data_IF_992734705778
#
_entry.id   IF_992734705778
#
_cell.length_a   1.000
_cell.length_b   1.000
_cell.length_c   1.000
_cell.angle_alpha   90.00
_cell.angle_beta   90.00
_cell.angle_gamma   90.00
#
_symmetry.space_group_name_H-M   'P 1'
#
loop_
_entity.id
_entity.type
_entity.pdbx_description
1 polymer ?
#
# COMPACT_ATOMS: atom_id res chain seq x y z
N UNK A 1 -5.75 28.56 9.37
CA UNK A 1 -4.92 27.71 8.97
C UNK A 1 -5.82 26.36 9.14
N UNK A 2 -6.38 25.70 7.95
CA UNK A 2 -6.83 25.03 8.53
C UNK A 2 -6.53 23.65 9.21
N UNK A 3 -6.92 23.13 10.53
CA UNK A 3 -6.53 21.67 11.17
C UNK A 3 -6.53 20.78 10.22
N UNK A 4 -5.67 19.87 10.22
CA UNK A 4 -6.10 18.25 9.50
C UNK A 4 -6.59 17.61 10.44
N UNK A 5 -7.61 16.85 10.24
CA UNK A 5 -8.26 15.98 10.79
C UNK A 5 -7.95 15.14 11.77
N UNK A 6 -8.47 14.55 13.00
CA UNK A 6 -7.43 13.59 13.92
C UNK A 6 -8.21 12.59 13.17
N UNK A 7 -6.86 11.92 12.66
CA UNK A 7 -7.09 10.44 12.28
C UNK A 7 -6.80 9.08 13.46
N UNK A 8 -6.17 9.45 14.26
CA UNK A 8 -5.92 9.16 15.59
C UNK A 8 -6.82 7.65 16.04
N UNK A 9 -7.75 8.31 16.06
CA UNK A 9 -9.27 6.77 16.36
C UNK A 9 -9.21 5.86 15.62
N UNK A 10 -9.26 6.35 14.35
CA UNK A 10 -9.30 5.23 12.97
C UNK A 10 -8.24 4.61 13.59
N UNK A 11 -6.79 5.15 13.34
CA UNK A 11 -5.83 3.98 13.75
C UNK A 11 -5.61 3.20 14.69
N UNK A 12 -6.18 3.78 15.64
CA UNK A 12 -6.07 2.74 16.68
C UNK A 12 -6.79 1.63 16.63
N UNK A 13 -8.22 2.13 16.06
CA UNK A 13 -8.68 1.03 15.52
C UNK A 13 -8.63 -0.03 14.72
N UNK A 14 -7.98 0.32 13.52
CA UNK A 14 -7.03 -0.16 12.58
C UNK A 14 -6.63 -1.18 13.53
N UNK A 15 -4.96 -0.61 13.81
CA UNK A 15 -4.25 -1.35 14.76
C UNK A 15 -4.73 -2.66 15.98
N UNK A 16 -5.65 -2.00 16.58
CA UNK A 16 -6.36 -3.53 17.55
C UNK A 16 -7.25 -4.11 16.04
N UNK A 17 -7.97 -4.26 15.62
CA UNK A 17 -8.65 -5.09 14.46
C UNK A 17 -7.67 -6.18 14.01
N UNK A 18 -6.32 -5.66 13.17
CA UNK A 18 -5.57 -6.46 12.76
C UNK A 18 -4.19 -6.70 13.92
N UNK A 19 -4.54 -6.92 15.02
CA UNK A 19 -3.96 -7.84 16.09
C UNK A 19 -4.78 -8.67 16.60
N UNK A 20 -6.20 -8.59 16.18
CA UNK A 20 -7.15 -9.38 16.70
C UNK A 20 -7.03 -10.73 15.27
N UNK A 21 -6.95 -10.31 13.98
CA UNK A 21 -6.94 -10.67 13.13
C UNK A 21 -5.05 -11.92 12.96
N UNK A 22 -4.10 -11.07 13.62
CA UNK A 22 -2.54 -11.60 13.17
C UNK A 22 -2.64 -12.91 14.67
N UNK A 23 -3.72 -12.66 15.97
CA UNK A 23 -3.52 -14.00 17.08
C UNK A 23 -4.52 -14.91 16.70
N UNK A 24 -5.54 -14.65 15.55
CA UNK A 24 -6.57 -15.54 15.23
C UNK A 24 -6.41 -16.79 14.31
N UNK A 25 -5.53 -16.45 13.14
CA UNK A 25 -4.86 -16.83 12.10
C UNK A 25 -3.62 -16.68 11.75
N UNK A 26 -3.33 -17.73 11.18
CA UNK A 26 -1.81 -17.87 10.69
C UNK A 26 -1.14 -17.04 9.14
N UNK A 27 0.10 -16.14 9.34
CA UNK A 27 0.27 -15.58 8.59
C UNK A 27 0.19 -15.65 6.71
N UNK A 28 -0.20 -16.77 6.56
CA UNK A 28 -0.59 -16.75 5.11
C UNK A 28 -1.66 -16.71 4.70
N UNK A 29 -2.95 -17.41 5.44
CA UNK A 29 -4.41 -16.60 5.09
C UNK A 29 -4.27 -15.47 5.70
N UNK A 30 -3.27 -14.35 6.61
CA UNK A 30 -3.51 -13.08 6.77
C UNK A 30 -3.27 -12.14 5.88
N UNK A 31 -2.05 -13.00 4.97
CA UNK A 31 -2.18 -12.42 3.59
C UNK A 31 -2.68 -12.41 2.45
N UNK A 32 -2.98 -13.31 2.59
CA UNK A 32 -4.14 -13.91 1.27
C UNK A 32 -6.06 -12.63 1.88
N UNK A 33 -6.04 -12.69 2.85
CA UNK A 33 -7.37 -12.25 2.94
C UNK A 33 -6.74 -10.55 3.67
N UNK A 34 -5.64 -9.87 3.70
CA UNK A 34 -5.68 -8.38 4.27
C UNK A 34 -6.57 -7.56 3.04
N UNK A 35 -6.50 -7.64 2.03
CA UNK A 35 -7.31 -6.30 1.52
C UNK A 35 -8.85 -6.80 2.11
N UNK A 36 -9.51 -8.01 1.65
CA UNK A 36 -10.72 -7.97 2.13
C UNK A 36 -11.40 -7.68 3.57
N UNK A 37 -9.99 -7.72 4.70
CA UNK A 37 -10.50 -7.10 5.53
C UNK A 37 -10.48 -5.51 5.78
N UNK A 38 -9.48 -5.15 5.47
CA UNK A 38 -9.68 -3.48 4.91
C UNK A 38 -10.85 -2.92 4.42
N UNK A 39 -11.22 -3.31 3.46
CA UNK A 39 -12.86 -3.47 2.96
C UNK A 39 -13.94 -3.62 4.12
N UNK A 40 -13.86 -4.41 4.70
CA UNK A 40 -14.86 -5.13 5.80
C UNK A 40 -14.37 -3.51 7.14
N UNK A 41 -13.17 -3.01 7.16
CA UNK A 41 -13.07 -2.18 7.93
C UNK A 41 -13.38 -0.98 7.44
N UNK A 42 -13.82 -0.84 6.12
CA UNK A 42 -13.89 1.10 5.39
C UNK A 42 -15.35 1.58 6.12
N UNK A 43 -16.76 1.01 6.52
CA UNK A 43 -17.37 1.75 7.23
C UNK A 43 -16.92 2.24 8.23
N UNK A 44 -16.34 1.56 9.12
CA UNK A 44 -15.88 1.70 9.97
C UNK A 44 -15.09 2.92 10.49
N UNK A 45 -14.10 2.96 9.73
CA UNK A 45 -12.91 4.02 9.31
C UNK A 45 -13.87 5.04 8.83
N UNK A 46 -14.49 4.80 7.62
CA UNK A 46 -14.91 6.21 7.11
C UNK A 46 -15.52 6.93 7.86
N UNK A 47 -16.22 6.12 9.06
CA UNK A 47 -17.23 6.84 10.14
C UNK A 47 -16.34 7.98 11.11
N UNK A 48 -15.89 7.35 11.78
CA UNK A 48 -14.46 7.70 12.64
C UNK A 48 -13.78 8.90 12.03
N UNK A 49 -13.22 8.44 10.59
CA UNK A 49 -12.36 9.90 10.18
C UNK A 49 -13.67 10.78 9.51
N UNK A 50 -14.55 10.71 9.15
CA UNK A 50 -15.72 11.59 9.22
C UNK A 50 -16.35 12.20 10.39
N UNK A 51 -16.35 11.90 11.61
CA UNK A 51 -16.59 12.46 12.63
C UNK A 51 -15.09 13.12 13.59
N UNK A 52 -13.82 12.89 13.04
CA UNK A 52 -12.79 13.72 12.97
C UNK A 52 -12.85 15.02 12.67
N UNK A 53 -13.21 14.98 10.90
CA UNK A 53 -13.58 15.81 10.46
C UNK A 53 -14.34 16.78 10.81
N UNK A 54 -15.20 16.49 11.14
CA UNK A 54 -16.56 17.80 11.90
C UNK A 54 -15.98 18.37 12.77
N UNK A 55 -15.29 17.49 13.74
CA UNK A 55 -14.89 18.29 14.96
C UNK A 55 -13.84 19.10 14.38
N UNK A 56 -12.88 19.32 13.57
CA UNK A 56 -12.04 19.87 13.40
C UNK A 56 -12.39 21.18 12.34
N UNK A 57 -13.30 21.13 11.97
CA UNK A 57 -13.39 21.93 10.48
C UNK A 57 -14.36 22.42 10.99
N UNK A 58 -15.99 22.07 11.34
CA UNK A 58 -17.07 22.70 11.29
C UNK A 58 -17.24 23.52 13.06
N UNK A 59 -17.60 24.34 12.83
CA UNK A 59 -17.60 25.25 14.22
C UNK A 59 -18.75 24.56 15.58
N UNK A 60 -18.64 24.59 16.67
CA UNK A 60 -19.63 23.71 17.46
C UNK A 60 -20.33 24.06 16.93
N UNK A 61 -21.07 25.44 17.21
CA UNK A 61 -22.33 26.09 16.59
C UNK A 61 -23.52 25.59 15.50
N UNK A 62 -22.50 24.60 14.68
CA UNK A 62 -23.08 24.64 12.93
C UNK A 62 -22.65 22.95 13.24
N UNK A 63 -22.45 22.30 13.99
CA UNK A 63 -21.93 20.50 14.12
C UNK A 63 -23.77 20.48 14.11
N UNK A 64 -24.66 21.02 14.92
CA UNK A 64 -26.15 20.53 14.81
C UNK A 64 -26.90 20.60 13.43
N UNK A 65 -26.39 21.68 12.96
CA UNK A 65 -27.32 22.07 11.31
C UNK A 65 -26.57 21.83 10.50
N UNK A 66 -25.96 20.80 10.27
CA UNK A 66 -25.45 20.39 8.82
C UNK A 66 -26.68 19.92 8.09
N UNK A 67 -27.82 19.81 8.24
CA UNK A 67 -29.03 20.08 7.51
C UNK A 67 -29.23 21.34 7.00
N UNK A 68 -28.78 22.44 7.57
CA UNK A 68 -29.49 22.98 7.05
C UNK A 68 -28.19 24.01 5.90
N UNK A 69 -27.26 23.75 5.77
CA UNK A 69 -25.83 23.58 4.80
C UNK A 69 -26.64 24.15 3.18
N UNK A 70 -27.57 23.53 2.60
CA UNK A 70 -27.96 24.22 1.57
C UNK A 70 -28.60 25.10 1.16
N UNK A 71 -28.95 26.22 2.10
CA UNK A 71 -29.66 27.57 2.28
C UNK A 71 -28.33 29.09 2.44
N UNK A 72 -26.93 28.02 2.75
CA UNK A 72 -25.75 28.98 3.33
C UNK A 72 -25.00 28.98 2.61
N UNK A 73 -24.11 30.07 1.52
CA UNK A 73 -23.19 29.69 0.52
C UNK A 73 -21.98 29.14 1.53
N UNK A 74 -21.84 30.20 2.85
CA UNK A 74 -20.73 30.08 3.88
C UNK A 74 -20.97 28.47 4.49
N UNK A 75 -21.85 27.88 4.72
CA UNK A 75 -21.77 26.20 4.91
C UNK A 75 -21.51 24.91 3.93
N UNK A 76 -22.03 25.66 2.32
CA UNK A 76 -22.01 25.06 1.16
C UNK A 76 -20.07 24.95 1.10
N UNK A 77 -19.69 26.17 1.25
CA UNK A 77 -18.01 26.40 1.07
C UNK A 77 -17.36 25.39 2.09
N UNK A 78 -17.77 25.31 3.47
CA UNK A 78 -17.31 24.50 4.92
C UNK A 78 -17.84 23.25 4.33
N UNK A 79 -18.71 22.45 3.78
CA UNK A 79 -19.27 21.26 3.62
C UNK A 79 -18.27 20.80 2.60
N UNK A 80 -18.09 21.73 1.48
CA UNK A 80 -17.30 21.48 0.19
C UNK A 80 -15.41 21.22 0.95
N UNK A 81 -14.85 22.00 1.49
CA UNK A 81 -13.89 21.65 2.27
C UNK A 81 -13.82 20.19 3.39
N UNK A 82 -14.85 19.99 4.28
CA UNK A 82 -14.86 19.11 5.10
C UNK A 82 -14.87 17.74 4.33
N UNK A 83 -15.52 17.47 2.94
CA UNK A 83 -15.73 16.72 2.23
C UNK A 83 -14.26 16.14 1.66
N UNK A 84 -13.81 17.13 1.17
CA UNK A 84 -12.37 17.19 0.68
C UNK A 84 -11.35 16.80 1.62
N UNK A 85 -11.50 17.55 2.93
CA UNK A 85 -10.28 16.56 3.87
C UNK A 85 -10.75 15.68 4.21
N UNK A 86 -11.94 15.35 4.11
CA UNK A 86 -12.40 13.67 4.50
C UNK A 86 -12.35 12.36 3.46
N UNK A 87 -12.23 13.13 2.17
CA UNK A 87 -11.68 12.39 0.84
C UNK A 87 -10.13 12.01 1.11
N UNK A 88 -9.20 13.09 1.05
CA UNK A 88 -7.70 13.33 1.25
C UNK A 88 -7.32 12.51 2.86
N UNK A 89 -7.88 12.21 3.70
CA UNK A 89 -7.50 11.78 5.01
C UNK A 89 -7.86 10.26 4.87
N UNK A 90 -9.42 9.81 3.91
CA UNK A 90 -9.16 8.40 3.66
C UNK A 90 -8.34 7.83 2.99
N UNK A 91 -7.69 8.53 1.91
CA UNK A 91 -6.78 8.41 0.97
C UNK A 91 -5.65 7.66 0.99
N UNK A 92 -5.31 8.89 2.35
CA UNK A 92 -3.89 8.71 2.77
C UNK A 92 -3.90 7.83 3.91
N UNK A 93 -4.74 7.66 4.50
CA UNK A 93 -5.05 6.56 5.70
C UNK A 93 -4.76 5.05 5.55
N UNK A 94 -6.04 4.35 4.48
CA UNK A 94 -6.01 3.66 3.81
C UNK A 94 -4.54 3.00 3.16
N UNK A 95 -4.42 4.03 2.07
CA UNK A 95 -2.80 3.59 1.53
C UNK A 95 -1.86 3.26 2.80
N UNK A 96 -1.43 4.37 3.74
CA UNK A 96 -0.45 4.32 4.37
C UNK A 96 -0.29 3.03 5.71
N UNK A 97 -1.57 2.92 5.85
CA UNK A 97 -1.39 1.67 6.79
C UNK A 97 -2.31 0.15 6.15
N UNK A 98 -2.75 0.07 5.08
CA UNK A 98 -2.34 -1.12 3.58
C UNK A 98 -0.74 -1.30 3.47
N UNK A 99 -0.16 0.01 3.45
CA UNK A 99 1.36 -0.33 3.08
C UNK A 99 1.86 -1.14 4.01
N UNK A 100 1.72 -0.44 5.44
CA UNK A 100 2.73 -1.13 6.69
C UNK A 100 1.97 -2.37 7.20
N UNK A 101 0.68 -3.04 7.11
CA UNK A 101 0.10 -3.94 7.58
C UNK A 101 0.83 -5.26 6.26
N UNK A 102 1.00 -4.96 5.10
CA UNK A 102 1.99 -5.58 4.12
C UNK A 102 3.21 -5.85 4.68
N UNK A 103 3.82 -5.10 4.80
CA UNK A 103 5.24 -5.04 5.43
C UNK A 103 5.29 -6.01 6.97
N UNK A 104 4.51 -5.82 7.97
CA UNK A 104 4.41 -6.81 8.93
C UNK A 104 4.18 -8.14 8.62
N UNK A 105 3.08 -8.11 7.88
CA UNK A 105 2.66 -9.45 6.87
C UNK A 105 4.04 -10.19 6.16
N UNK A 106 4.53 -9.85 5.25
CA UNK A 106 5.75 -9.66 4.73
C UNK A 106 6.97 -10.51 5.84
N UNK A 107 7.33 -9.43 6.35
CA UNK A 107 7.99 -10.10 7.77
C UNK A 107 7.88 -11.22 8.40
N UNK A 108 6.24 -11.24 8.96
CA UNK A 108 5.95 -12.73 9.63
C UNK A 108 5.86 -13.98 8.54
N UNK A 109 5.72 -14.16 7.34
CA UNK A 109 6.22 -14.59 6.14
C UNK A 109 7.71 -15.02 6.02
N UNK A 110 8.48 -14.35 5.78
CA UNK A 110 9.60 -14.66 5.66
C UNK A 110 10.14 -15.16 6.91
N UNK A 111 10.05 -15.14 8.30
CA UNK A 111 10.42 -15.39 9.49
C UNK A 111 9.50 -17.07 9.01
N UNK A 112 8.75 -17.42 8.97
CA UNK A 112 7.73 -18.65 8.66
C UNK A 112 8.79 -19.20 8.17
N UNK A 113 9.32 -18.96 6.75
CA UNK A 113 9.96 -19.61 5.59
C UNK A 113 11.60 -19.63 6.10
N UNK A 114 11.82 -19.14 7.05
CA UNK A 114 13.16 -19.08 7.34
C UNK A 114 14.63 -18.30 6.39
N UNK A 115 14.03 -17.53 5.85
CA UNK A 115 14.60 -16.65 5.14
C UNK A 115 14.85 -15.22 5.99
N UNK A 116 16.27 -15.37 5.83
CA UNK A 116 17.21 -14.20 6.42
C UNK A 116 16.96 -12.20 5.69
N UNK A 117 15.53 -12.42 5.31
CA UNK A 117 15.05 -11.11 4.60
C UNK A 117 14.19 -10.34 5.72
N UNK A 118 14.08 -9.28 5.50
CA UNK A 118 13.53 -8.00 5.84
C UNK A 118 12.63 -7.25 5.26
N UNK A 119 11.90 -7.10 5.33
CA UNK A 119 10.59 -5.66 4.66
C UNK A 119 10.64 -4.54 5.72
N UNK A 120 10.87 -3.79 4.97
CA UNK A 120 10.57 -1.93 5.81
C UNK A 120 10.45 -1.21 4.87
N UNK A 121 9.51 -0.08 5.39
CA UNK A 121 9.08 0.65 4.51
C UNK A 121 10.30 1.66 3.75
N UNK A 122 9.76 2.07 2.62
CA UNK A 122 11.18 2.90 2.17
C UNK A 122 12.00 3.88 2.40
N UNK A 123 11.04 4.74 3.52
CA UNK A 123 11.83 6.35 4.41
C UNK A 123 13.22 5.45 5.38
N UNK A 124 13.12 4.60 5.19
CA UNK A 124 14.39 3.84 5.91
C UNK A 124 15.40 3.70 5.32
N UNK A 125 15.27 3.35 3.76
CA UNK A 125 15.88 3.28 2.84
C UNK A 125 16.46 4.10 1.89
N UNK A 126 15.88 5.33 2.04
CA UNK A 126 15.35 6.35 0.98
C UNK A 126 16.81 7.17 0.39
N UNK A 127 18.29 7.15 1.50
CA UNK A 127 19.06 7.42 0.69
C UNK A 127 20.17 6.39 0.29
N UNK A 128 19.92 5.08 0.21
CA UNK A 128 20.29 3.91 -0.21
C UNK A 128 19.74 3.54 -1.72
N UNK A 129 18.76 3.94 -1.67
CA UNK A 129 17.52 3.71 -3.09
C UNK A 129 17.76 4.87 -3.48
N UNK A 130 18.28 6.06 -3.18
CA UNK A 130 18.87 7.02 -4.12
C UNK A 130 20.42 6.87 -4.58
N UNK A 131 20.87 6.04 -4.09
CA UNK A 131 22.20 6.22 -4.19
C UNK A 131 22.40 4.75 -5.78
N UNK A 132 21.61 4.46 -5.29
CA UNK A 132 21.06 2.90 -6.42
C UNK A 132 20.59 3.32 -7.82
N UNK A 133 19.41 4.06 -7.72
CA UNK A 133 18.73 4.90 -8.45
C UNK A 133 19.45 6.32 -9.01
N UNK A 134 20.26 6.71 -8.21
CA UNK A 134 21.45 7.95 -9.13
C UNK A 134 22.07 7.11 -10.06
N UNK A 135 22.00 6.39 -11.33
CA UNK A 135 23.03 5.95 -12.58
C UNK A 135 22.49 7.41 -13.43
N UNK A 136 23.83 8.15 -13.51
CA UNK A 136 24.34 8.64 -15.14
C UNK A 136 24.07 9.70 -15.75
N UNK A 137 22.46 10.15 -15.23
CA UNK A 137 21.93 11.35 -15.84
C UNK A 137 20.77 12.34 -15.06
N UNK A 138 21.47 13.06 -15.22
CA UNK A 138 20.84 14.28 -13.87
C UNK A 138 19.85 14.84 -14.42
N UNK A 139 18.86 14.56 -15.54
CA UNK A 139 17.72 14.94 -16.08
C UNK A 139 16.19 13.55 -16.01
N UNK A 140 15.75 14.55 -15.46
CA UNK A 140 14.15 13.93 -15.18
C UNK A 140 13.68 13.31 -13.73
N UNK A 141 14.10 13.49 -13.03
CA UNK A 141 13.63 12.31 -11.55
C UNK A 141 12.43 12.25 -11.59
N UNK A 142 11.92 10.81 -12.94
CA UNK A 142 10.96 10.12 -12.27
C UNK A 142 10.97 9.74 -11.24
N UNK A 143 10.55 9.82 -9.73
CA UNK A 143 10.30 9.61 -8.67
C UNK A 143 10.06 8.37 -8.47
N UNK A 144 10.72 6.92 -8.62
CA UNK A 144 10.28 5.90 -8.42
C UNK A 144 9.18 5.43 -7.60
N UNK A 145 8.18 4.61 -7.96
CA UNK A 145 7.24 4.45 -6.92
C UNK A 145 7.27 3.49 -5.97
N UNK A 146 8.30 3.68 -5.16
CA UNK A 146 8.72 2.47 -4.25
C UNK A 146 8.06 2.47 -2.71
N UNK A 147 7.67 1.46 -2.28
CA UNK A 147 6.53 1.74 -0.99
C UNK A 147 7.54 0.96 0.16
N UNK A 148 7.42 -0.23 -0.19
CA UNK A 148 8.34 -1.33 0.49
C UNK A 148 9.92 -1.51 -0.22
N UNK A 149 11.36 -1.99 0.64
CA UNK A 149 12.16 -2.41 0.33
C UNK A 149 12.14 -3.52 0.88
N UNK A 150 12.68 -4.76 0.60
CA UNK A 150 13.50 -6.08 0.90
C UNK A 150 14.42 -6.50 0.60
N UNK A 151 14.83 -6.11 2.10
CA UNK A 151 16.45 -6.37 2.23
C UNK A 151 17.05 -8.10 2.77
N UNK A 152 18.45 -7.91 2.51
CA UNK A 152 18.91 -9.32 3.53
C UNK A 152 19.64 -8.88 4.50
N UNK A 153 19.17 -9.10 5.63
CA UNK A 153 20.09 -9.00 6.99
C UNK A 153 21.35 -9.46 7.31
N UNK A 154 21.77 -10.89 6.57
CA UNK A 154 23.53 -11.11 6.28
C UNK A 154 24.33 -10.25 5.26
N UNK A 155 23.38 -9.72 4.85
CA UNK A 155 24.46 -8.72 4.10
C UNK A 155 24.94 -7.15 4.32
N UNK A 156 26.04 -7.23 3.82
CA UNK A 156 26.38 -5.61 3.74
C UNK A 156 25.68 -4.71 3.71
N UNK A 157 25.20 -3.67 4.20
CA UNK A 157 23.91 -3.07 3.55
C UNK A 157 23.62 -2.08 2.37
N UNK A 158 24.96 -1.65 1.42
CA UNK A 158 25.00 -1.19 0.67
C UNK A 158 24.99 -2.66 -0.19
N UNK A 159 25.01 -3.86 -0.95
CA UNK A 159 24.21 -4.79 -1.45
C UNK A 159 23.47 -5.53 -1.15
N UNK A 160 22.40 -5.14 0.02
CA UNK A 160 21.59 -5.94 0.97
C UNK A 160 20.47 -5.91 0.07
N UNK A 161 19.71 -4.81 -0.51
CA UNK A 161 18.14 -4.42 -1.12
C UNK A 161 18.05 -5.94 -2.17
N UNK A 162 17.24 -6.43 -1.67
CA UNK A 162 16.85 -8.03 -2.54
C UNK A 162 15.55 -7.48 -3.62
N UNK A 163 14.68 -6.66 -3.47
CA UNK A 163 13.86 -6.38 -3.99
C UNK A 163 12.61 -4.96 -3.84
N UNK A 164 12.09 -4.45 -4.53
CA UNK A 164 11.46 -3.02 -4.23
C UNK A 164 10.05 -3.77 -4.55
N UNK A 165 9.02 -2.80 -3.84
CA UNK A 165 7.65 -3.51 -4.12
C UNK A 165 6.86 -1.91 -4.36
N UNK A 166 5.40 -1.86 -4.80
CA UNK A 166 4.86 -0.73 -4.89
C UNK A 166 3.89 -1.82 -4.25
N UNK A 167 3.27 -0.70 -3.50
CA UNK A 167 1.73 -1.40 -2.66
C UNK A 167 0.49 -0.47 -2.69
N UNK A 168 -0.23 -0.85 -3.41
CA UNK A 168 -1.51 -0.05 -3.62
C UNK A 168 -2.82 -0.88 -2.89
N UNK A 169 -3.90 0.18 -2.75
CA UNK A 169 -4.81 -0.49 -2.32
C UNK A 169 -5.89 -0.45 -3.77
N UNK A 170 -5.90 0.29 -4.67
CA UNK A 170 -6.26 -0.09 -5.68
C UNK A 170 -5.34 0.20 -7.04
N UNK A 171 -5.86 -0.47 -8.41
CA UNK A 171 -5.42 -0.85 -9.31
C UNK A 171 -4.62 0.01 -10.47
N UNK A 172 -5.88 0.85 -10.54
CA UNK A 172 -6.02 1.22 -11.81
C UNK A 172 -4.49 2.61 -12.47
N UNK A 173 -4.37 3.24 -12.09
CA UNK A 173 -3.71 4.52 -12.51
C UNK A 173 -1.95 4.34 -11.84
N UNK A 174 -2.30 3.33 -10.92
CA UNK A 174 -0.94 3.20 -10.00
C UNK A 174 -0.24 2.03 -11.19
N UNK A 175 -0.53 0.99 -11.41
CA UNK A 175 0.07 0.35 -12.15
C UNK A 175 1.28 0.91 -13.08
N UNK A 176 1.11 1.88 -14.04
CA UNK A 176 2.15 2.86 -14.55
C UNK A 176 2.91 2.86 -14.00
N UNK A 177 3.04 3.56 -13.03
CA UNK A 177 3.60 3.88 -12.19
C UNK A 177 4.89 3.29 -11.55
N UNK A 178 4.25 2.10 -11.17
CA UNK A 178 5.43 0.77 -11.08
C UNK A 178 5.81 -0.02 -12.06
N UNK A 179 5.19 0.00 -13.82
CA UNK A 179 5.91 -0.15 -14.80
C UNK A 179 6.81 0.58 -15.30
N UNK A 180 7.06 1.98 -14.55
CA UNK A 180 8.00 3.07 -15.24
C UNK A 180 8.77 3.00 -14.06
N UNK A 181 8.83 2.35 -13.03
CA UNK A 181 9.77 1.88 -11.60
C UNK A 181 11.00 0.73 -12.21
N UNK A 182 10.00 -0.52 -12.79
CA UNK A 182 10.53 -1.07 -13.10
C UNK A 182 11.80 -0.83 -14.62
N UNK A 183 11.10 -0.18 -15.86
CA UNK A 183 11.54 0.18 -16.63
C UNK A 183 12.76 1.09 -16.10
N UNK A 184 12.57 2.50 -15.68
CA UNK A 184 13.68 2.81 -14.81
C UNK A 184 15.05 2.14 -13.87
N UNK A 185 14.29 0.96 -13.82
CA UNK A 185 15.81 -0.11 -12.83
C UNK A 185 16.34 -0.72 -13.63
N UNK A 186 15.83 -1.04 -14.83
CA UNK A 186 16.19 -1.81 -15.87
C UNK A 186 17.43 -1.29 -17.05
N UNK A 187 16.80 0.52 -16.99
CA UNK A 187 17.66 1.67 -17.64
C UNK A 187 19.35 1.29 -16.97
N UNK A 188 18.82 1.20 -15.81
CA UNK A 188 20.27 1.68 -14.95
C UNK A 188 20.95 0.43 -14.70
N UNK A 189 20.58 -0.54 -15.59
CA UNK A 189 21.87 -1.92 -15.53
C UNK A 189 21.34 -2.84 -14.14
N UNK A 190 20.53 -2.45 -13.51
CA UNK A 190 20.13 -2.83 -12.04
C UNK A 190 18.57 -4.38 -12.44
N UNK A 191 19.02 -5.53 -12.36
CA UNK A 191 18.10 -6.55 -12.02
C UNK A 191 17.61 -7.10 -10.51
N UNK A 192 17.88 -5.67 -10.31
CA UNK A 192 16.63 -5.25 -9.12
C UNK A 192 14.71 -5.76 -9.47
N UNK A 193 14.78 -7.05 -8.71
CA UNK A 193 13.27 -7.52 -8.97
C UNK A 193 12.26 -5.97 -8.53
N UNK A 194 11.31 -5.83 -9.47
CA UNK A 194 9.81 -4.86 -8.79
C UNK A 194 8.63 -5.78 -8.93
N UNK A 195 8.47 -5.77 -7.27
CA UNK A 195 6.97 -6.21 -7.34
C UNK A 195 5.80 -5.32 -7.33
N UNK A 196 4.64 -5.84 -7.34
CA UNK A 196 3.09 -5.20 -7.35
C UNK A 196 2.73 -5.75 -6.21
N UNK A 197 2.21 -5.09 -5.16
CA UNK A 197 1.20 -5.75 -4.22
C UNK A 197 -0.29 -4.85 -3.83
N UNK A 198 -1.17 -5.38 -4.16
CA UNK A 198 -2.77 -4.67 -4.29
C UNK A 198 -3.58 -5.35 -3.22
N UNK A 199 -4.59 -4.81 -3.15
CA UNK A 199 -5.83 -4.96 -2.46
C UNK A 199 -6.24 -6.41 -3.48
N UNK A 200 -6.80 -6.21 -4.44
CA UNK A 200 -7.49 -7.05 -5.26
C UNK A 200 -9.00 -6.27 -5.46
N UNK A 201 -9.14 -5.26 -4.88
CA UNK A 201 -10.94 -4.98 -4.75
C UNK A 201 -11.42 -4.28 -6.26
N UNK A 202 -9.85 -4.10 -6.86
CA UNK A 202 -10.56 -4.17 -8.19
C UNK A 202 -10.33 -4.82 -9.33
N UNK A 203 -11.53 -5.57 -10.04
CA UNK A 203 -11.71 -6.32 -10.64
C UNK A 203 -11.03 -6.07 -12.43
N UNK A 204 -9.83 -5.55 -12.10
CA UNK A 204 -9.22 -5.65 -13.67
C UNK A 204 -8.30 -6.44 -13.40
N UNK A 205 -7.78 -7.13 -12.38
CA UNK A 205 -7.07 -8.20 -12.61
C UNK A 205 -8.13 -9.63 -12.79
N UNK A 206 -9.09 -9.73 -12.11
CA UNK A 206 -10.28 -10.97 -12.90
C UNK A 206 -10.33 -11.04 -14.15
N UNK A 207 -10.69 -9.42 -14.71
CA UNK A 207 -10.91 -9.37 -16.20
C UNK A 207 -9.81 -9.95 -17.29
N UNK A 208 -10.40 -10.68 -18.04
CA UNK A 208 -9.40 -11.32 -19.08
C UNK A 208 -8.85 -10.17 -19.91
N UNK A 209 -9.74 -9.80 -20.26
CA UNK A 209 -9.48 -8.24 -21.31
C UNK A 209 -8.89 -7.28 -20.77
N UNK A 210 -8.78 -7.20 -19.61
CA UNK A 210 -8.01 -5.99 -19.29
C UNK A 210 -6.50 -5.83 -19.14
N UNK A 211 -6.40 -4.45 -19.52
CA UNK A 211 -4.77 -4.20 -20.15
C UNK A 211 -4.11 -4.17 -19.11
N UNK A 212 -4.10 -4.36 -17.78
CA UNK A 212 -3.86 -3.64 -16.40
C UNK A 212 -3.43 -5.42 -16.20
N UNK A 213 -4.40 -6.24 -16.85
CA UNK A 213 -3.84 -7.20 -16.05
C UNK A 213 -3.29 -7.83 -17.04
N UNK A 214 -2.63 -7.28 -18.51
CA UNK A 214 -1.74 -7.48 -18.99
C UNK A 214 -0.46 -7.11 -18.93
N UNK A 215 -0.65 -5.79 -18.28
CA UNK A 215 0.50 -5.42 -18.35
C UNK A 215 1.54 -5.73 -16.67
N UNK A 216 0.96 -5.91 -15.99
CA UNK A 216 1.34 -6.52 -14.81
C UNK A 216 2.37 -7.65 -14.87
N UNK A 217 2.04 -8.55 -16.05
CA UNK A 217 2.92 -9.51 -16.82
C UNK A 217 4.33 -9.45 -16.54
N UNK A 218 4.80 -7.90 -16.98
CA UNK A 218 6.13 -7.68 -16.98
C UNK A 218 6.48 -7.66 -16.02
N UNK A 219 6.04 -7.93 -14.89
CA UNK A 219 7.14 -7.22 -13.32
C UNK A 219 7.21 -8.72 -13.02
N UNK A 220 8.54 -8.33 -12.03
CA UNK A 220 8.59 -9.26 -11.07
C UNK A 220 7.63 -10.55 -10.14
N UNK A 221 7.35 -10.20 -9.78
CA UNK A 221 5.53 -10.30 -9.59
C UNK A 221 4.79 -9.55 -9.01
N UNK A 222 3.67 -10.09 -9.12
CA UNK A 222 2.31 -9.28 -8.83
C UNK A 222 1.74 -9.88 -8.01
N UNK A 223 1.16 -8.91 -6.64
CA UNK A 223 0.72 -9.96 -5.55
C UNK A 223 -0.89 -9.33 -5.06
N UNK A 224 -1.66 -10.63 -4.62
CA UNK A 224 -3.05 -10.10 -4.40
C UNK A 224 -3.55 -10.40 -2.89
N UNK A 225 -3.97 -9.37 -2.27
CA UNK A 225 -4.37 -9.99 -0.98
C UNK A 225 -5.94 -9.91 -1.03
N UNK A 226 -6.20 -10.29 -1.70
CA UNK A 226 -7.58 -10.63 -1.52
C UNK A 226 -8.16 -12.17 -2.17
N UNK A 227 -8.73 -13.22 -1.83
CA UNK A 227 -8.91 -14.43 -2.06
C UNK A 227 -10.21 -14.67 -3.25
N UNK A 228 -11.21 -13.67 -3.51
CA UNK A 228 -11.44 -13.35 -4.75
C UNK A 228 -10.76 -13.54 -6.02
N UNK A 229 -9.68 -12.68 -6.15
CA UNK A 229 -8.20 -12.24 -7.44
C UNK A 229 -8.03 -13.87 -7.47
N UNK A 230 -8.30 -13.88 -8.67
CA UNK A 230 -7.58 -15.66 -9.21
C UNK A 230 -6.51 -15.40 -9.86
N UNK A 231 -5.73 -16.11 -9.53
CA UNK A 231 -4.12 -16.48 -9.87
C UNK A 231 -4.09 -16.26 -11.74
N UNK A 232 -3.36 -16.11 -11.95
CA UNK A 232 -2.71 -15.86 -13.29
C UNK A 232 -1.09 -15.39 -13.71
N UNK A 233 -0.51 -16.13 -14.59
CA UNK A 233 0.78 -15.81 -14.94
C UNK A 233 1.45 -15.27 -13.42
N UNK A 234 1.89 -14.08 -13.51
CA UNK A 234 2.76 -13.27 -12.41
C UNK A 234 1.57 -12.90 -11.09
N UNK A 235 0.43 -13.13 -11.38
CA UNK A 235 -0.76 -12.61 -10.91
C UNK A 235 -0.64 -13.83 -9.56
N UNK A 236 -0.37 -13.59 -8.63
CA UNK A 236 -0.41 -14.56 -7.34
C UNK A 236 -0.87 -14.08 -5.96
N UNK A 237 -1.10 -14.96 -4.66
CA UNK A 237 -1.28 -14.43 -3.55
C UNK A 237 -0.42 -14.05 -2.98
N UNK A 238 -0.56 -12.98 -1.73
CA UNK A 238 0.46 -12.69 -1.09
C UNK A 238 1.43 -13.69 -0.37
N UNK A 239 0.91 -14.83 0.15
CA UNK A 239 1.61 -15.87 0.44
C UNK A 239 2.51 -16.57 -0.57
N UNK A 240 2.54 -16.64 -1.44
CA UNK A 240 3.63 -17.16 -3.00
C UNK A 240 4.59 -16.03 -3.00
N UNK A 241 5.09 -15.17 -2.52
CA UNK A 241 5.87 -14.30 -2.54
C UNK A 241 7.29 -14.48 -2.15
N UNK A 242 7.04 -15.87 -1.14
CA UNK A 242 8.32 -16.13 -0.78
C UNK A 242 9.51 -17.32 -1.86
N UNK A 243 8.35 -17.32 -2.63
CA UNK A 243 8.68 -18.53 -4.39
C UNK A 243 9.23 -17.72 -5.12
N UNK A 244 9.20 -16.38 -5.12
CA UNK A 244 10.03 -15.13 -5.89
C UNK A 244 11.89 -15.72 -5.40
N UNK A 245 11.52 -15.32 -4.12
CA UNK A 245 12.73 -15.25 -3.54
C UNK A 245 13.65 -17.04 -3.11
N UNK A 246 13.05 -17.85 -3.04
CA UNK A 246 13.48 -19.48 -2.47
C UNK A 246 14.08 -19.23 -4.21
N UNK A 247 13.38 -18.63 -5.42
CA UNK A 247 13.85 -18.95 -6.74
C UNK A 247 15.15 -18.69 -6.34
N UNK A 248 15.72 -17.51 -6.25
CA UNK A 248 16.72 -16.66 -6.60
C UNK A 248 18.27 -17.34 -5.23
N UNK A 249 17.73 -18.66 -4.44
CA UNK A 249 18.68 -18.85 -3.71
C UNK A 249 18.53 -18.13 -2.13
N UNK A 250 17.67 -17.42 -2.22
CA UNK A 250 17.50 -17.13 -0.13
C UNK A 250 16.77 -17.56 0.52
N UNK A 251 16.78 -19.22 0.52
CA UNK A 251 16.29 -20.33 1.28
C UNK A 251 17.43 -20.55 2.13
N UNK A 252 17.09 -21.20 3.27
CA UNK A 252 18.09 -22.37 3.80
C UNK A 252 18.00 -23.56 3.04
#
# INVERSE_FOLDING_TARGET
MHKKPNSYEAKSFIDSKFEELLNSNDCEYVANNLGDFFKNLKPNISSLVFAGCIDNIIPDKDKKFYYDILSDPIKIQQTIELCSSYSNTMKTLSGSEFQKKVCIVLNSLFKKNCLSLKAVLTGEFKKLLNKLLKGKTESEYLKPDIDIVVYNESKVKEDSIECVISVKTTGRDRITQTLNTKKYINELGSELPVCYVTSGWDDDLNNKNSVNRNRVQTLDGTFVTSENTKEYGTIKKLSSIVDVFKKRGWGC
#
